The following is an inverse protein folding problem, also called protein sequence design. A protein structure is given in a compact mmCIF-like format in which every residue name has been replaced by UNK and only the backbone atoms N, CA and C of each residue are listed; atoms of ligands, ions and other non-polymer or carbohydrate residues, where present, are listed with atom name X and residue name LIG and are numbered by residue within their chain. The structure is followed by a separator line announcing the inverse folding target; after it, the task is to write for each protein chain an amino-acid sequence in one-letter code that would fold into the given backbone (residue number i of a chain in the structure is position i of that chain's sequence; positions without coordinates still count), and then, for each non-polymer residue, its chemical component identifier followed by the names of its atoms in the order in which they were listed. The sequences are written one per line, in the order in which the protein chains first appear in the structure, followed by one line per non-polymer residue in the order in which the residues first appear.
data_IF_749602835863
#
_entry.id   IF_749602835863
#
_cell.length_a   1.000
_cell.length_b   1.000
_cell.length_c   1.000
_cell.angle_alpha   90.00
_cell.angle_beta   90.00
_cell.angle_gamma   90.00
#
_symmetry.space_group_name_H-M   'P 1'
#
loop_
_entity.id
_entity.type
_entity.pdbx_description
1 polymer ?
#
# COMPACT_ATOMS: atom_id res chain seq x y z
N UNK A 1 -4.77 -12.19 13.42
CA UNK A 1 -4.45 -11.84 12.16
C UNK A 1 -4.24 -9.97 12.32
N UNK A 2 -3.17 -9.88 11.29
CA UNK A 2 -3.19 -8.35 10.79
C UNK A 2 -3.28 -8.59 9.22
N UNK A 3 -3.85 -7.73 8.45
CA UNK A 3 -3.73 -7.36 6.97
C UNK A 3 -2.91 -6.76 6.97
N UNK A 4 -1.89 -7.16 6.31
CA UNK A 4 -0.22 -6.57 5.72
C UNK A 4 -0.64 -5.91 4.68
N UNK A 5 -1.27 -6.19 3.43
CA UNK A 5 -1.83 -4.85 2.31
C UNK A 5 -3.35 -5.89 1.57
N UNK A 6 -3.85 -4.96 1.08
CA UNK A 6 -5.15 -5.07 0.57
C UNK A 6 -4.81 -4.41 -0.92
N UNK A 7 -5.23 -5.65 -2.10
CA UNK A 7 -5.07 -5.20 -3.29
C UNK A 7 -6.36 -5.08 -4.18
N UNK A 8 -7.00 -4.49 -4.93
CA UNK A 8 -8.08 -4.53 -5.83
C UNK A 8 -8.13 -4.13 -7.13
N UNK A 9 -8.52 -5.07 -8.41
CA UNK A 9 -8.48 -4.85 -9.43
C UNK A 9 -7.67 -3.48 -10.23
N UNK A 10 -6.61 -3.96 -10.91
CA UNK A 10 -5.84 -2.80 -11.35
C UNK A 10 -6.13 -2.41 -12.26
N UNK A 11 -6.07 -1.13 -12.88
CA UNK A 11 -5.87 -0.23 -13.92
C UNK A 11 -4.66 -0.34 -15.02
N UNK A 12 -5.13 -0.77 -15.86
CA UNK A 12 -4.33 -0.96 -17.13
C UNK A 12 -4.15 -0.29 -18.47
N UNK A 13 -3.07 0.22 -19.04
CA UNK A 13 -2.54 1.03 -20.55
C UNK A 13 -2.77 0.29 -21.27
N UNK A 14 -3.32 0.60 -22.74
CA UNK A 14 -3.27 -0.14 -23.54
C UNK A 14 -2.30 -1.39 -24.09
N UNK A 15 -1.15 -1.13 -23.84
CA UNK A 15 -0.13 -2.31 -23.45
C UNK A 15 -0.16 -3.09 -22.32
N UNK A 16 -1.36 -3.31 -21.54
CA UNK A 16 -1.20 -4.14 -19.96
C UNK A 16 -0.06 -3.29 -19.08
N UNK A 17 0.53 -1.98 -19.12
CA UNK A 17 1.30 -1.78 -18.10
C UNK A 17 0.48 -0.82 -16.78
N UNK A 18 1.17 -1.33 -15.80
CA UNK A 18 -0.61 -0.79 -14.67
C UNK A 18 -0.17 0.84 -14.47
N UNK A 19 -1.33 1.45 -14.60
CA UNK A 19 -1.36 2.81 -14.10
C UNK A 19 -1.68 3.26 -12.99
N UNK A 20 -2.20 2.05 -12.52
CA UNK A 20 -2.38 2.33 -10.58
C UNK A 20 -1.60 1.20 -10.30
N UNK A 21 -1.22 1.31 -8.95
CA UNK A 21 -0.26 0.22 -7.69
C UNK A 21 1.29 0.12 -8.24
N UNK A 22 1.33 1.20 -8.75
CA UNK A 22 3.17 1.56 -8.87
C UNK A 22 4.25 1.62 -8.20
N UNK A 23 3.66 2.08 -6.59
CA UNK A 23 4.41 2.44 -6.31
C UNK A 23 4.41 1.00 -4.64
N UNK A 24 5.61 0.89 -4.61
CA UNK A 24 6.14 -0.04 -2.92
C UNK A 24 6.10 0.43 -2.19
N UNK A 25 5.73 0.11 -1.15
CA UNK A 25 5.81 0.72 0.38
C UNK A 25 6.27 -0.37 1.35
N UNK A 26 7.08 -0.18 2.15
CA UNK A 26 7.72 -0.87 3.44
C UNK A 26 6.48 -1.05 4.53
N UNK A 27 6.44 -2.13 4.72
CA UNK A 27 5.67 -2.46 5.66
C UNK A 27 5.84 -3.49 6.96
N UNK A 28 6.38 -2.80 8.24
CA UNK A 28 6.84 -4.21 9.30
C UNK A 28 5.55 -4.55 10.27
N UNK A 29 5.80 -5.63 10.14
CA UNK A 29 5.09 -6.80 11.05
C UNK A 29 5.82 -7.14 12.05
N UNK A 30 5.18 -6.43 13.54
CA UNK A 30 5.71 -5.96 14.92
C UNK A 30 5.15 -6.91 15.89
N UNK A 31 5.68 -7.87 16.47
CA UNK A 31 5.75 -8.75 17.61
C UNK A 31 6.32 -8.07 18.81
N UNK A 32 5.53 -7.57 19.67
CA UNK A 32 6.63 -6.67 20.78
C UNK A 32 7.04 -7.63 21.63
N UNK A 33 8.40 -7.03 21.60
CA UNK A 33 9.01 -7.52 22.60
C UNK A 33 9.94 -6.79 23.43
N UNK A 34 10.85 -7.40 24.61
CA UNK A 34 11.88 -6.30 25.28
C UNK A 34 13.10 -6.15 24.11
N UNK A 35 13.24 -7.11 23.76
CA UNK A 35 14.35 -7.13 23.07
C UNK A 35 14.29 -6.32 21.20
N UNK A 36 12.87 -5.95 20.85
CA UNK A 36 12.78 -5.25 19.39
C UNK A 36 12.36 -3.78 20.06
N UNK A 37 12.15 -3.58 20.96
CA UNK A 37 11.07 -2.47 21.60
C UNK A 37 12.66 -1.29 21.11
N UNK A 38 13.61 -1.71 21.27
CA UNK A 38 14.47 0.04 21.36
C UNK A 38 14.96 0.02 19.86
N UNK A 39 15.48 -0.98 18.75
CA UNK A 39 15.75 -1.07 16.92
C UNK A 39 13.94 -0.34 16.72
N UNK A 40 12.93 -0.86 17.09
CA UNK A 40 11.80 -0.25 16.45
C UNK A 40 11.76 1.17 16.90
N UNK A 41 11.77 1.92 18.39
CA UNK A 41 11.37 3.24 18.60
C UNK A 41 12.70 4.24 17.94
N UNK A 42 14.13 3.77 17.55
CA UNK A 42 14.79 4.17 16.72
C UNK A 42 14.45 4.20 15.27
N UNK A 43 14.04 3.56 14.93
CA UNK A 43 13.69 3.20 12.98
C UNK A 43 12.48 4.75 12.66
N UNK A 44 11.35 4.90 13.47
CA UNK A 44 10.59 5.55 13.81
C UNK A 44 10.79 6.93 13.95
N UNK A 45 10.14 8.10 13.44
CA UNK A 45 10.05 9.16 13.39
C UNK A 45 9.88 9.98 15.17
N UNK A 46 10.82 10.88 15.23
CA UNK A 46 10.20 10.89 17.16
C UNK A 46 9.17 11.28 17.41
N UNK A 47 8.07 11.87 16.37
CA UNK A 47 6.58 12.35 16.64
C UNK A 47 5.86 11.18 16.85
N UNK A 48 6.00 9.76 16.41
CA UNK A 48 5.17 8.54 16.50
C UNK A 48 5.89 7.68 17.78
N UNK A 49 6.77 8.07 18.43
CA UNK A 49 7.52 7.21 19.16
C UNK A 49 6.71 7.19 20.19
N UNK A 50 5.60 8.03 20.72
CA UNK A 50 4.92 7.73 22.13
C UNK A 50 3.83 7.00 21.48
N UNK A 51 3.09 7.27 20.36
CA UNK A 51 1.72 5.97 19.80
C UNK A 51 2.84 4.42 19.91
N UNK A 52 4.11 4.54 19.10
CA UNK A 52 4.72 2.90 18.97
C UNK A 52 4.74 2.71 20.28
N UNK A 53 5.16 3.27 21.27
CA UNK A 53 5.56 2.64 22.68
C UNK A 53 4.14 1.99 23.39
N UNK A 54 2.89 2.93 23.38
CA UNK A 54 1.70 2.15 23.83
C UNK A 54 1.18 0.90 23.21
N UNK A 55 1.65 1.00 21.71
CA UNK A 55 1.42 -0.43 20.96
C UNK A 55 2.30 -1.53 21.93
N UNK A 56 3.52 -1.56 21.68
CA UNK A 56 4.23 -1.91 22.66
C UNK A 56 3.72 -2.83 23.55
N UNK A 57 3.05 -1.97 24.77
CA UNK A 57 2.11 -1.97 25.97
C UNK A 57 1.23 -3.15 26.38
N UNK A 58 0.97 -2.78 24.64
CA UNK A 58 -0.44 -3.75 24.93
C UNK A 58 0.11 -5.24 24.39
N UNK A 59 0.93 -5.57 24.13
CA UNK A 59 1.96 -6.96 24.17
C UNK A 59 0.98 -7.30 22.74
N UNK A 60 0.71 -6.82 22.11
CA UNK A 60 -0.25 -7.17 20.52
C UNK A 60 0.67 -7.26 19.33
N UNK A 61 0.95 -7.83 18.36
CA UNK A 61 0.80 -7.55 17.10
C UNK A 61 0.58 -6.49 16.49
N UNK A 62 1.51 -5.72 15.70
CA UNK A 62 0.88 -4.39 15.01
C UNK A 62 2.04 -3.94 14.13
N UNK A 63 0.92 -3.40 12.79
CA UNK A 63 1.64 -3.05 11.89
C UNK A 63 2.14 -1.70 11.89
N UNK A 64 3.69 -1.18 10.89
CA UNK A 64 4.35 -0.26 11.60
C UNK A 64 4.93 -0.23 10.17
N UNK A 65 3.97 1.41 9.50
CA UNK A 65 4.39 2.19 8.58
C UNK A 65 5.59 3.30 8.42
N UNK A 66 6.09 3.71 8.04
CA UNK A 66 6.76 5.15 7.93
C UNK A 66 8.24 4.49 8.70
N UNK A 67 8.93 3.61 8.84
CA UNK A 67 9.83 3.44 9.10
C UNK A 67 10.65 2.67 8.37
N UNK A 68 12.06 2.62 8.50
CA UNK A 68 12.94 2.19 7.64
C UNK A 68 14.52 1.06 8.22
N UNK A 69 14.80 -0.21 7.41
CA UNK A 69 15.83 -0.85 8.20
C UNK A 69 16.00 -1.25 9.39
N UNK A 70 14.49 -1.63 9.92
CA UNK A 70 14.21 -2.32 11.12
C UNK A 70 14.87 -3.95 11.18
N UNK A 71 15.88 -4.36 11.52
CA UNK A 71 16.49 -5.72 11.92
C UNK A 71 16.74 -6.00 13.47
N UNK A 72 15.19 -6.52 13.55
CA UNK A 72 15.30 -6.78 14.75
C UNK A 72 14.23 -8.59 15.34
N UNK A 73 14.66 -9.13 16.20
CA UNK A 73 13.91 -10.43 16.14
C UNK A 73 12.33 -9.73 16.49
N UNK A 74 11.17 -10.82 15.81
CA UNK A 74 9.84 -10.81 15.81
C UNK A 74 9.71 -9.73 15.13
N UNK A 75 10.44 -8.95 14.24
CA UNK A 75 10.28 -7.62 13.16
C UNK A 75 9.99 -8.74 11.82
N UNK A 76 9.34 -8.67 11.02
CA UNK A 76 9.20 -8.73 9.44
C UNK A 76 8.78 -8.02 8.62
N UNK A 77 9.83 -7.66 7.39
CA UNK A 77 9.75 -7.00 6.85
C UNK A 77 8.55 -7.29 5.38
N UNK A 78 8.12 -6.30 4.70
CA UNK A 78 6.98 -6.59 4.28
C UNK A 78 7.24 -5.26 2.88
N UNK A 79 7.65 -5.74 1.41
CA UNK A 79 7.53 -4.73 0.28
C UNK A 79 5.50 -4.84 -0.18
N UNK A 80 4.94 -3.88 0.22
CA UNK A 80 3.22 -4.15 -0.36
C UNK A 80 3.04 -2.81 -1.56
N UNK A 81 2.23 -3.42 -2.79
CA UNK A 81 1.67 -2.54 -3.32
C UNK A 81 0.76 -1.58 -2.98
N UNK A 82 1.15 0.16 -2.98
CA UNK A 82 0.33 0.74 -3.23
C UNK A 82 -0.35 1.43 -3.77
N UNK A 83 -1.40 1.88 -4.08
CA UNK A 83 -2.14 2.79 -4.48
C UNK A 83 -2.75 4.10 -4.59
N UNK A 84 -1.70 5.00 -4.66
CA UNK A 84 -1.04 6.37 -4.65
C UNK A 84 -1.69 7.29 -5.42
N UNK A 85 -2.19 8.14 -4.97
CA UNK A 85 -2.47 9.44 -6.15
C UNK A 85 -1.01 10.24 -6.72
N UNK A 86 0.02 9.96 -6.40
CA UNK A 86 0.99 10.77 -6.69
C UNK A 86 2.59 10.26 -6.69
N UNK A 87 3.15 10.45 -7.80
CA UNK A 87 2.85 10.84 -8.84
C UNK A 87 2.23 9.96 -9.80
N UNK A 88 0.43 9.86 -10.09
CA UNK A 88 0.10 9.21 -11.13
C UNK A 88 -0.13 9.76 -12.45
N UNK A 89 -0.04 8.92 -13.28
CA UNK A 89 -0.55 9.54 -14.55
C UNK A 89 -1.72 9.66 -14.59
N UNK A 90 -2.22 10.44 -15.38
CA UNK A 90 -3.30 11.09 -15.87
C UNK A 90 -4.57 11.34 -14.68
N UNK A 91 -4.19 11.75 -13.62
CA UNK A 91 -5.02 11.42 -12.14
C UNK A 91 -6.45 11.94 -12.45
N UNK A 92 -6.40 13.03 -13.21
CA UNK A 92 -8.37 13.39 -13.88
C UNK A 92 -8.62 12.23 -14.46
N UNK A 93 -8.49 11.18 -15.10
CA UNK A 93 -9.05 10.04 -16.12
C UNK A 93 -8.94 8.56 -14.89
N UNK A 94 -8.08 8.47 -14.58
CA UNK A 94 -7.70 7.26 -13.29
C UNK A 94 -8.77 7.75 -11.85
N UNK A 95 -8.36 8.70 -11.53
CA UNK A 95 -9.45 8.87 -9.91
C UNK A 95 -8.06 9.09 -8.85
N UNK A 96 -9.01 8.41 -7.75
CA UNK A 96 -8.94 8.50 -6.42
C UNK A 96 -9.57 7.85 -5.54
N UNK A 97 -8.86 6.52 -4.57
CA UNK A 97 -9.67 6.22 -3.52
C UNK A 97 -9.32 7.20 -2.35
N UNK A 98 -10.83 6.81 -2.00
CA UNK A 98 -11.07 7.15 -0.35
C UNK A 98 -10.65 6.62 0.78
N UNK A 99 -10.47 6.78 2.45
CA UNK A 99 -9.84 6.17 3.15
C UNK A 99 -10.44 4.75 3.50
N UNK A 100 -11.68 4.38 2.84
CA UNK A 100 -12.24 3.56 2.69
C UNK A 100 -12.03 2.36 1.77
N UNK A 101 -11.03 2.53 0.77
CA UNK A 101 -10.41 1.75 -0.44
C UNK A 101 -11.87 2.22 -1.69
N UNK A 102 -12.43 3.32 -1.29
CA UNK A 102 -13.83 3.23 -2.46
C UNK A 102 -13.58 4.47 -3.24
N UNK A 103 -13.79 4.54 -4.92
CA UNK A 103 -13.51 5.01 -6.12
C UNK A 103 -14.41 6.18 -5.66
N UNK A 104 -13.90 7.74 -5.70
CA UNK A 104 -14.46 9.32 -5.42
C UNK A 104 -14.57 9.54 -7.05
N UNK A 105 -13.35 9.85 -7.40
CA UNK A 105 -13.18 10.02 -8.88
C UNK A 105 -13.12 9.11 -10.15
N UNK A 106 -13.00 9.33 -11.36
CA UNK A 106 -12.57 8.81 -12.74
C UNK A 106 -13.02 7.67 -12.57
N UNK A 107 -11.90 6.93 -13.11
CA UNK A 107 -12.06 5.21 -13.33
C UNK A 107 -12.45 4.20 -12.66
N UNK A 108 -11.55 5.08 -10.78
CA UNK A 108 -11.55 4.09 -9.64
C UNK A 108 -13.15 3.96 -9.44
N UNK A 109 -13.95 5.77 -9.40
CA UNK A 109 -15.32 5.54 -9.27
C UNK A 109 -16.44 4.83 -10.35
N UNK A 110 -16.22 4.68 -11.35
CA UNK A 110 -16.90 4.34 -12.42
C UNK A 110 -16.76 2.94 -12.87
N UNK A 111 -15.59 2.20 -11.64
CA UNK A 111 -15.79 0.58 -12.22
C UNK A 111 -15.65 0.13 -10.74
N UNK A 112 -15.89 0.73 -9.26
CA UNK A 112 -15.66 1.08 -8.03
C UNK A 112 -16.23 -1.03 -7.60
N UNK A 113 -17.23 -1.03 -7.75
CA UNK A 113 -17.78 -2.59 -7.72
C UNK A 113 -16.92 -3.29 -8.32
N UNK A 114 -16.53 -3.25 -9.78
CA UNK A 114 -16.02 -3.94 -10.73
C UNK A 114 -14.72 -4.46 -9.63
N UNK A 115 -13.54 -3.28 -9.99
CA UNK A 115 -12.46 -3.43 -9.21
C UNK A 115 -12.34 -3.79 -7.93
N UNK A 116 -13.02 -3.31 -6.79
CA UNK A 116 -13.68 -4.68 -5.71
C UNK A 116 -13.72 -5.58 -5.65
N UNK A 117 -14.56 -6.48 -7.05
CA UNK A 117 -14.65 -7.62 -6.57
C UNK A 117 -13.43 -8.43 -6.65
N UNK A 118 -12.18 -8.07 -7.13
CA UNK A 118 -10.96 -8.67 -7.10
C UNK A 118 -10.21 -8.54 -6.18
N UNK A 119 -10.61 -8.00 -4.75
CA UNK A 119 -10.15 -7.75 -3.55
C UNK A 119 -9.20 -8.98 -3.36
N UNK A 120 -8.21 -8.85 -2.72
CA UNK A 120 -7.07 -9.99 -2.32
C UNK A 120 -6.24 -9.18 -1.16
N UNK A 121 -6.14 -10.36 -0.08
CA UNK A 121 -5.57 -9.84 1.15
C UNK A 121 -4.22 -10.69 1.78
N UNK A 122 -2.94 -9.69 1.87
CA UNK A 122 -1.78 -10.74 2.50
C UNK A 122 -2.15 -10.21 3.66
N UNK A 123 -2.41 -11.54 4.91
CA UNK A 123 -2.51 -11.41 6.10
C UNK A 123 -1.24 -12.40 6.96
N UNK A 124 -0.54 -11.39 8.17
CA UNK A 124 0.00 -12.54 8.80
C UNK A 124 -0.89 -12.61 9.86
N UNK A 125 -1.02 -14.37 10.33
CA UNK A 125 -1.49 -14.74 10.84
C UNK A 125 -0.25 -15.08 12.21
N UNK A 126 -0.60 -14.49 13.56
CA UNK A 126 0.04 -14.48 14.65
C UNK A 126 -0.50 -15.61 15.39
N UNK A 127 0.49 -16.18 16.26
CA UNK A 127 -0.35 -17.28 17.32
C UNK A 127 -0.34 -16.25 18.77
N UNK A 128 -1.34 -16.31 19.60
CA UNK A 128 -1.41 -15.37 20.79
C UNK A 128 -1.55 -16.40 21.79
N UNK A 129 -1.28 -15.67 23.12
CA UNK A 129 -1.59 -16.98 24.31
C UNK A 129 -3.09 -16.49 24.70
N UNK A 130 -3.17 -16.92 26.14
CA UNK A 130 -4.50 -17.04 26.75
C UNK A 130 -5.04 -15.71 26.95
N UNK A 131 -3.85 -14.89 26.74
CA UNK A 131 -3.85 -12.72 27.32
C UNK A 131 -4.16 -12.44 25.96
N UNK A 132 -3.96 -13.13 24.82
CA UNK A 132 -4.09 -12.35 23.61
C UNK A 132 -2.93 -11.67 22.99
N UNK A 133 -1.37 -12.10 24.07
CA UNK A 133 0.08 -11.10 23.50
C UNK A 133 0.48 -12.56 22.55
N UNK A 134 1.75 -12.07 21.91
CA UNK A 134 2.16 -12.53 20.96
C UNK A 134 3.03 -13.34 21.62
N UNK A 135 3.64 -15.02 21.08
CA UNK A 135 4.25 -15.78 21.81
C UNK A 135 5.23 -15.49 20.77
N UNK A 136 6.73 -14.99 21.95
CA UNK A 136 7.88 -14.88 21.43
C UNK A 136 8.74 -16.23 20.43
N UNK A 137 9.54 -16.08 19.70
CA UNK A 137 10.31 -17.09 18.92
C UNK A 137 9.10 -17.13 17.69
N UNK A 138 7.82 -17.15 17.85
CA UNK A 138 6.97 -17.80 16.35
C UNK A 138 7.01 -16.73 15.50
N UNK A 139 7.66 -16.41 14.14
CA UNK A 139 6.94 -16.08 13.07
C UNK A 139 5.55 -16.36 12.31
N UNK A 140 4.98 -15.46 12.17
CA UNK A 140 3.46 -15.38 11.68
C UNK A 140 3.20 -16.09 10.20
N UNK A 141 2.46 -17.30 10.51
CA UNK A 141 1.76 -17.23 8.86
C UNK A 141 1.10 -16.65 7.95
N UNK A 142 2.15 -16.53 6.73
CA UNK A 142 1.37 -15.65 6.14
C UNK A 142 0.39 -16.42 5.03
N UNK A 143 -0.99 -15.68 4.99
CA UNK A 143 -1.45 -16.32 3.90
C UNK A 143 -1.80 -14.87 2.88
N UNK A 144 -1.36 -15.07 2.07
CA UNK A 144 -1.79 -14.72 0.80
C UNK A 144 -2.72 -14.93 -0.01
N UNK A 145 -3.66 -14.20 -0.57
CA UNK A 145 -4.68 -14.38 -1.47
C UNK A 145 -3.62 -14.44 -2.73
N UNK A 146 -4.45 -15.48 -3.71
CA UNK A 146 -3.73 -15.37 -5.08
C UNK A 146 -3.82 -14.11 -5.49
N UNK A 147 -3.43 -13.33 -6.12
CA UNK A 147 -3.66 -11.75 -7.34
C UNK A 147 -3.94 -12.08 -8.39
N UNK A 148 -5.25 -11.95 -8.35
CA UNK A 148 -6.00 -12.14 -9.79
C UNK A 148 -5.61 -11.24 -10.65
N UNK A 149 -4.87 -11.36 -11.45
CA UNK A 149 -4.77 -10.13 -12.60
C UNK A 149 -5.64 -10.01 -13.45
N UNK A 150 -6.80 -9.27 -12.81
CA UNK A 150 -7.63 -8.70 -13.43
C UNK A 150 -7.93 -7.34 -13.21
N UNK A 151 -8.77 -6.38 -13.99
CA UNK A 151 -9.25 -4.85 -14.16
C UNK A 151 -9.02 -4.57 -14.86
N UNK A 152 -9.45 -2.89 -15.33
CA UNK A 152 -9.67 -2.29 -16.41
C UNK A 152 -8.91 -1.76 -16.97
N UNK A 153 -8.22 -2.00 -18.54
CA UNK A 153 -7.52 -1.78 -19.82
C UNK A 153 -8.06 -0.18 -20.29
N UNK A 154 -7.17 0.67 -20.58
CA UNK A 154 -7.47 2.07 -21.37
C UNK A 154 -7.02 2.17 -22.54
N UNK A 155 -7.82 2.88 -23.27
CA UNK A 155 -6.75 3.24 -24.53
C UNK A 155 -5.78 3.72 -24.55
N UNK A 156 -5.46 4.64 -22.97
CA UNK A 156 -4.48 5.32 -23.00
C UNK A 156 -2.66 4.40 -23.43
N UNK A 157 -1.64 5.25 -23.89
CA UNK A 157 -0.48 4.48 -23.58
C UNK A 157 0.24 5.41 -22.43
N UNK A 158 1.23 5.08 -21.12
CA UNK A 158 1.30 5.17 -20.34
C UNK A 158 2.81 6.26 -20.73
N UNK A 159 3.63 5.57 -22.17
CA UNK A 159 4.64 6.63 -22.16
C UNK A 159 4.33 7.41 -22.76
N UNK A 160 3.07 7.94 -23.58
CA UNK A 160 2.50 8.95 -24.47
C UNK A 160 2.36 9.77 -23.26
N UNK A 161 0.96 9.05 -22.48
CA UNK A 161 0.73 9.94 -21.39
C UNK A 161 1.90 10.85 -20.46
N UNK A 162 2.64 10.25 -20.42
CA UNK A 162 4.05 10.85 -19.29
C UNK A 162 4.92 11.75 -20.63
N UNK A 163 4.97 11.85 -21.53
CA UNK A 163 5.77 12.42 -22.66
C UNK A 163 5.16 13.76 -22.52
N UNK A 164 3.49 13.73 -22.54
CA UNK A 164 2.28 14.66 -22.94
C UNK A 164 2.62 15.72 -21.59
N UNK A 165 2.65 14.87 -20.30
CA UNK A 165 2.25 15.73 -19.19
C UNK A 165 4.05 16.07 -18.41
N UNK A 166 4.53 15.29 -19.13
CA UNK A 166 6.06 16.88 -18.56
C UNK A 166 6.17 17.71 -19.63
N UNK A 167 5.50 17.65 -21.16
CA UNK A 167 5.49 18.68 -21.80
C UNK A 167 4.68 19.73 -21.46
N UNK A 168 3.39 19.26 -20.93
CA UNK A 168 2.78 20.62 -20.52
C UNK A 168 3.38 21.09 -19.13
N UNK A 169 3.38 20.68 -18.22
CA UNK A 169 4.23 21.00 -16.92
C UNK A 169 5.19 21.75 -16.72
N UNK A 170 5.93 21.65 -18.30
CA UNK A 170 7.24 23.17 -18.59
C UNK A 170 6.59 24.52 -19.38
N UNK A 171 5.26 23.86 -19.99
CA UNK A 171 4.99 25.19 -21.01
C UNK A 171 3.37 25.69 -20.91
N UNK A 172 2.51 24.76 -19.96
CA UNK A 172 1.29 25.28 -19.92
C UNK A 172 0.74 25.70 -18.58
N UNK A 173 0.69 27.37 -17.98
CA UNK A 173 -0.71 27.29 -16.92
C UNK A 173 -1.53 27.03 -16.94
N UNK A 174 -2.28 26.97 -18.01
CA UNK A 174 -4.09 26.71 -18.02
C UNK A 174 -3.58 25.94 -19.75
N UNK A 175 -4.26 24.58 -19.99
CA UNK A 175 -4.67 23.86 -21.56
C UNK A 175 -5.15 23.00 -21.25
N UNK A 176 -4.92 22.19 -22.49
CA UNK A 176 -5.81 21.08 -22.98
C UNK A 176 -4.17 20.34 -24.28
N UNK A 177 -3.91 19.15 -24.14
CA UNK A 177 -2.62 19.04 -24.69
C UNK A 177 -3.62 17.72 -25.91
N UNK A 178 -3.65 17.85 -27.08
CA UNK A 178 -4.12 16.54 -28.24
C UNK A 178 -2.76 16.34 -28.60
N UNK A 179 -2.63 14.83 -29.20
CA UNK A 179 -1.61 14.08 -29.79
C UNK A 179 -2.69 13.84 -31.16
N UNK A 180 -1.97 13.57 -31.84
CA UNK A 180 -2.73 13.24 -33.16
C UNK A 180 -1.44 12.63 -33.98
#
# INVERSE_FOLDING_TARGET
TLTISETRGAIYDCNYAPLADTRQETVYAVMPSTENLLPVLEAVPVSRRTAVSEQFRTGKPFLLRDAEGIDAPGVEEYSVPVRTDSPQLAPHIIGYLDDTSHGVTGIEKSYDEYLASFEAETQAVYQLDGLGRGISGLSPEIREAAPVKAGVVLSIDANIQKIVENAGSKGLEKGAVVVM
#
